data_IF_985503025953
#
_entry.id   IF_985503025953
#
_cell.length_a   1.000
_cell.length_b   1.000
_cell.length_c   1.000
_cell.angle_alpha   90.00
_cell.angle_beta   90.00
_cell.angle_gamma   90.00
#
_symmetry.space_group_name_H-M   'P 1'
#
loop_
_entity.id
_entity.type
_entity.pdbx_description
1 polymer ?
#
# COMPACT_ATOMS: atom_id res chain seq x y z
N UNK A 1 2.44 3.80 -12.94
CA UNK A 1 3.05 2.84 -11.88
C UNK A 1 2.51 0.94 -12.31
N UNK A 2 3.89 0.16 -12.05
CA UNK A 2 3.41 -1.08 -11.99
C UNK A 2 3.83 -2.08 -11.12
N UNK A 3 3.49 -2.11 -10.44
CA UNK A 3 3.84 -3.37 -8.95
C UNK A 3 3.11 -4.75 -9.07
N UNK A 4 4.34 -5.78 -8.77
CA UNK A 4 3.27 -7.22 -8.59
C UNK A 4 2.25 -7.52 -7.90
N UNK A 5 1.04 -8.17 -8.64
CA UNK A 5 0.13 -8.55 -7.73
C UNK A 5 -0.89 -7.34 -7.19
N UNK A 6 -0.66 -6.01 -7.20
CA UNK A 6 -1.26 -4.97 -7.02
C UNK A 6 -2.64 -5.33 -7.37
N UNK A 7 -3.88 -4.75 -7.12
CA UNK A 7 -5.30 -4.58 -7.37
C UNK A 7 -5.45 -3.34 -8.32
N UNK A 8 -6.29 -3.38 -8.89
CA UNK A 8 -6.68 -2.33 -9.80
C UNK A 8 -7.37 -1.17 -9.25
N UNK A 9 -8.03 -1.66 -8.30
CA UNK A 9 -8.69 -0.20 -7.55
C UNK A 9 -7.88 0.04 -6.74
N UNK A 10 -6.78 -0.25 -5.50
CA UNK A 10 -5.73 -0.43 -5.00
C UNK A 10 -5.12 0.54 -6.31
N UNK A 11 -4.31 0.56 -7.05
CA UNK A 11 -3.45 1.13 -7.64
C UNK A 11 -4.15 2.96 -8.23
N UNK A 12 -5.58 2.44 -8.54
CA UNK A 12 -6.27 3.66 -8.87
C UNK A 12 -6.68 4.57 -7.66
N UNK A 13 -6.76 4.38 -6.68
CA UNK A 13 -6.40 5.03 -5.17
C UNK A 13 -5.54 5.77 -4.96
N UNK A 14 -3.88 5.11 -5.27
CA UNK A 14 -2.85 6.10 -5.14
C UNK A 14 -2.90 7.02 -6.36
N UNK A 15 -3.51 6.99 -7.90
CA UNK A 15 -3.52 7.60 -8.64
C UNK A 15 -4.28 8.72 -8.03
N UNK A 16 -5.83 8.59 -7.42
CA UNK A 16 -6.21 9.58 -7.10
C UNK A 16 -5.78 10.61 -6.28
N UNK A 17 -4.72 10.02 -5.32
CA UNK A 17 -3.88 10.97 -4.69
C UNK A 17 -2.71 11.83 -4.75
N UNK A 18 -2.45 11.71 -6.32
CA UNK A 18 -1.69 11.94 -7.06
C UNK A 18 -0.02 11.27 -7.27
N UNK A 19 -0.29 9.89 -6.51
CA UNK A 19 0.71 9.01 -6.82
C UNK A 19 0.62 7.97 -8.18
N UNK A 20 1.92 8.74 -9.08
CA UNK A 20 1.59 7.87 -10.52
C UNK A 20 2.92 7.28 -10.76
N UNK A 21 4.02 7.46 -10.20
CA UNK A 21 5.34 6.69 -10.16
C UNK A 21 5.65 5.79 -8.66
N UNK A 22 6.37 4.95 -9.47
CA UNK A 22 6.71 4.17 -7.80
C UNK A 22 7.85 4.51 -6.39
N UNK A 23 8.87 5.70 -7.50
CA UNK A 23 9.52 6.40 -6.55
C UNK A 23 8.95 7.22 -5.52
N UNK A 24 7.55 7.53 -6.41
CA UNK A 24 6.76 8.85 -5.12
C UNK A 24 6.57 8.11 -3.65
N UNK A 25 6.90 6.74 -4.06
CA UNK A 25 6.06 6.07 -2.52
C UNK A 25 6.99 6.13 -1.26
N UNK A 26 8.58 6.40 -1.80
CA UNK A 26 10.37 6.13 -1.22
C UNK A 26 9.81 7.63 -0.28
N UNK A 27 9.79 6.76 1.20
CA UNK A 27 9.63 7.55 2.52
C UNK A 27 8.21 7.99 3.28
N UNK A 28 7.54 7.36 1.88
CA UNK A 28 5.95 7.25 2.74
C UNK A 28 5.33 6.41 3.51
N UNK A 29 4.47 7.06 4.64
CA UNK A 29 4.08 5.70 5.32
C UNK A 29 3.01 4.92 4.76
N UNK A 30 2.43 3.88 4.97
CA UNK A 30 1.30 3.41 4.30
C UNK A 30 -0.17 4.09 4.75
N UNK A 31 0.11 4.13 5.93
CA UNK A 31 -0.86 4.08 6.54
C UNK A 31 -1.71 5.81 6.23
N UNK A 32 -0.70 6.90 5.89
CA UNK A 32 -0.95 8.09 5.42
C UNK A 32 -1.75 8.14 4.11
N UNK A 33 -1.03 7.63 3.20
CA UNK A 33 -1.07 7.19 2.07
C UNK A 33 -3.09 6.78 1.78
N UNK A 34 -2.81 5.74 2.67
CA UNK A 34 -4.12 5.22 2.66
C UNK A 34 -5.63 5.69 3.40
N UNK A 35 -5.29 6.84 4.52
CA UNK A 35 -6.08 7.94 4.30
C UNK A 35 -6.61 8.85 3.71
N UNK A 36 -5.52 9.14 3.39
CA UNK A 36 -5.60 10.26 1.92
C UNK A 36 -6.45 9.87 1.05
N UNK A 37 -6.24 8.49 0.26
CA UNK A 37 -7.07 7.86 -0.26
C UNK A 37 -8.58 7.58 -0.04
N UNK A 38 -8.07 7.31 1.48
CA UNK A 38 -9.61 7.06 1.85
C UNK A 38 -10.86 8.53 2.27
N UNK A 39 -10.22 9.62 2.12
CA UNK A 39 -10.72 11.10 2.20
C UNK A 39 -11.06 11.32 0.86
N UNK A 40 -10.59 10.71 -0.69
CA UNK A 40 -10.90 11.05 -1.69
C UNK A 40 -12.41 9.69 -2.29
N UNK A 41 -12.23 8.43 -1.44
CA UNK A 41 -13.00 7.31 -1.39
C UNK A 41 -13.31 6.78 -0.23
N UNK A 42 -14.80 7.28 0.88
CA UNK A 42 -15.07 7.26 1.76
C UNK A 42 -15.58 5.57 2.53
N UNK A 43 -16.03 4.81 1.12
CA UNK A 43 -16.36 3.57 0.62
C UNK A 43 -15.12 2.78 0.72
N UNK A 44 -13.89 2.95 0.65
CA UNK A 44 -12.84 2.00 0.64
C UNK A 44 -12.94 1.12 1.59
N UNK A 45 -12.61 -0.20 1.51
CA UNK A 45 -12.87 -1.24 2.30
C UNK A 45 -11.21 -1.22 3.51
N UNK A 46 -11.25 -1.11 4.71
CA UNK A 46 -9.95 -1.76 5.28
C UNK A 46 -9.17 -2.38 5.43
N UNK A 47 -9.74 -3.58 4.66
CA UNK A 47 -8.51 -4.81 3.96
C UNK A 47 -7.62 -4.35 2.82
N UNK A 48 -7.78 -3.06 2.20
CA UNK A 48 -7.57 -2.44 1.18
C UNK A 48 -5.90 -1.65 1.56
N UNK A 49 -5.65 -1.65 3.05
CA UNK A 49 -4.72 -1.28 3.52
C UNK A 49 -2.84 -2.16 2.87
N UNK A 50 -3.41 -3.31 2.59
CA UNK A 50 -2.60 -4.48 2.65
C UNK A 50 -1.61 -4.37 1.07
N UNK A 51 -2.34 -3.30 -0.05
CA UNK A 51 -1.58 -3.04 -1.01
C UNK A 51 -1.16 -1.71 -0.85
N UNK A 52 -1.37 -1.03 0.35
CA UNK A 52 -0.72 0.80 0.24
C UNK A 52 0.77 0.00 1.13
N UNK A 53 0.62 -1.01 2.33
CA UNK A 53 2.11 -1.19 2.58
C UNK A 53 2.68 -1.80 1.94
N UNK A 54 2.26 -2.98 1.06
CA UNK A 54 2.92 -4.00 -0.37
C UNK A 54 3.37 -2.68 -1.57
N UNK A 55 2.85 -1.59 -1.53
CA UNK A 55 3.70 -0.53 -2.41
C UNK A 55 4.72 -0.07 -2.28
N UNK A 56 4.32 0.19 -1.04
CA UNK A 56 5.95 1.17 -0.12
C UNK A 56 6.70 0.24 -0.17
N UNK A 57 6.66 -1.34 0.54
CA UNK A 57 7.54 -1.90 0.55
C UNK A 57 8.65 -2.18 -0.82
N UNK A 58 7.64 -2.51 -1.54
CA UNK A 58 8.56 -2.53 -3.08
C UNK A 58 9.34 -1.23 -3.44
N UNK A 59 8.53 -0.28 -3.47
CA UNK A 59 9.33 1.25 -3.80
C UNK A 59 10.42 1.25 -3.08
N UNK A 60 10.70 0.43 -1.70
CA UNK A 60 11.80 0.90 -0.99
C UNK A 60 12.86 -0.36 -0.87
N UNK A 61 12.36 -1.29 -1.36
CA UNK A 61 13.55 -2.52 -1.80
C UNK A 61 13.62 -2.94 -3.20
N UNK A 62 15.35 -2.63 -3.22
CA UNK A 62 15.53 -2.75 -4.63
C UNK A 62 15.77 -4.03 -5.29
N UNK A 63 15.58 -5.09 -4.39
CA UNK A 63 15.00 -6.42 -4.57
C UNK A 63 14.14 -7.27 -4.05
N UNK A 64 12.65 -6.55 -4.27
CA UNK A 64 11.53 -7.25 -3.09
C UNK A 64 11.65 -9.05 -3.26
N UNK A 65 11.69 -9.02 -2.12
CA UNK A 65 11.24 -10.44 -2.03
C UNK A 65 9.94 -11.37 -1.79
N UNK A 66 9.82 -11.88 -3.08
CA UNK A 66 8.79 -12.57 -4.30
C UNK A 66 8.11 -13.18 -3.10
N UNK A 67 8.08 -13.61 -1.71
CA UNK A 67 7.12 -14.05 -0.81
C UNK A 67 6.36 -12.99 -0.42
N UNK A 68 7.37 -11.60 0.06
CA UNK A 68 5.93 -10.41 0.32
C UNK A 68 5.52 -9.92 -0.93
N UNK A 69 5.79 -10.48 -1.83
CA UNK A 69 4.80 -9.48 -3.21
C UNK A 69 3.35 -10.45 -3.12
N UNK A 70 3.05 -10.90 -2.29
CA UNK A 70 1.88 -11.22 -2.20
C UNK A 70 1.13 -9.90 -1.28
N UNK A 71 -0.27 -9.52 -1.37
CA UNK A 71 -0.93 -8.84 -0.46
C UNK A 71 -1.53 -9.74 0.81
N UNK A 72 -1.60 -10.70 1.06
CA UNK A 72 -1.80 -11.37 2.12
C UNK A 72 -0.78 -11.24 3.34
N UNK A 73 0.59 -11.07 2.74
CA UNK A 73 1.60 -10.91 3.66
C UNK A 73 1.36 -9.56 4.47
N UNK A 74 0.65 -8.39 4.18
CA UNK A 74 0.44 -7.38 4.71
C UNK A 74 -0.93 -6.92 5.17
N UNK A 75 -1.59 -8.30 6.15
CA UNK A 75 -2.90 -8.03 6.65
C UNK A 75 -2.33 -7.43 8.19
N UNK A 76 -3.27 -6.63 8.73
CA UNK A 76 -3.49 -5.91 9.69
C UNK A 76 -3.40 -6.93 10.98
N UNK A 77 -2.14 -7.24 11.61
CA UNK A 77 -1.77 -8.26 12.50
C UNK A 77 -1.63 -7.41 13.89
N UNK A 78 -3.23 -7.15 14.48
CA UNK A 78 -3.15 -6.87 15.65
C UNK A 78 -2.40 -7.14 16.74
N UNK A 79 -1.13 -6.71 16.62
CA UNK A 79 -0.36 -7.20 17.67
C UNK A 79 0.85 -6.07 17.46
N UNK A 80 0.48 -4.70 17.64
CA UNK A 80 0.88 -3.97 19.27
C UNK A 80 0.32 -3.69 19.86
N UNK A 81 -0.01 -4.71 20.32
CA UNK A 81 -0.36 -4.39 22.27
C UNK A 81 0.75 -4.93 22.87
N UNK A 82 1.08 -4.11 24.11
CA UNK A 82 2.43 -4.80 24.19
C UNK A 82 3.89 -5.02 23.83
N UNK A 83 4.92 -3.66 24.49
CA UNK A 83 5.67 -3.77 24.60
C UNK A 83 6.21 -2.46 24.86
#
# INVERSE_FOLDING_TARGET
MRIPRMDIAATRNLIDIGISEIYELQGRAPEVLFEEARLKNQDMPDDRMRYFRMAVYYAETAEPEHAKMHPDEWISTNTEKSR
#
